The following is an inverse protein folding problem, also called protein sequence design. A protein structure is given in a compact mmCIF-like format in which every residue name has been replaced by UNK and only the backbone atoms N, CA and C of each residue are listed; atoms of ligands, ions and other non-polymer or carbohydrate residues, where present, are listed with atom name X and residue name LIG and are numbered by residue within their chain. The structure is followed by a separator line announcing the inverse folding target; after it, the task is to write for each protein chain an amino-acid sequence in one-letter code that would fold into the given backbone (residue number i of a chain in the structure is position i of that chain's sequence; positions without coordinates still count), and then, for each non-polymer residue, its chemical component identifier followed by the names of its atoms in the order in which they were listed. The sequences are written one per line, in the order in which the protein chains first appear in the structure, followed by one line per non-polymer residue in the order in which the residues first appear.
data_IF_104891596856
#
_entry.id   IF_104891596856
#
_cell.length_a   1.000
_cell.length_b   1.000
_cell.length_c   1.000
_cell.angle_alpha   90.00
_cell.angle_beta   90.00
_cell.angle_gamma   90.00
#
_symmetry.space_group_name_H-M   'P 1'
#
loop_
_entity.id
_entity.type
_entity.pdbx_description
1 polymer ?
#
# COMPACT_ATOMS: atom_id res chain seq x y z
N UNK A 1 9.73 -3.98 -0.29
CA UNK A 1 8.49 -4.43 -0.08
C UNK A 1 7.16 -3.09 -0.31
N UNK A 2 6.25 -3.66 -0.84
CA UNK A 2 5.22 -2.94 -0.73
C UNK A 2 4.75 -2.76 0.44
N UNK A 3 4.55 -1.75 1.19
CA UNK A 3 3.61 -2.40 3.06
C UNK A 3 2.61 -1.24 3.09
N UNK A 4 2.60 -0.31 2.10
CA UNK A 4 1.21 0.18 2.59
C UNK A 4 0.88 1.09 0.89
N UNK A 5 -0.68 1.28 0.67
CA UNK A 5 -1.16 1.93 -0.77
C UNK A 5 -1.89 3.39 0.72
N UNK A 6 -2.18 4.24 0.31
CA UNK A 6 -2.52 5.31 0.56
C UNK A 6 -3.24 6.20 -0.40
N UNK A 7 -4.23 6.11 0.12
CA UNK A 7 -5.70 6.44 -1.12
C UNK A 7 -5.95 8.29 -0.69
N UNK A 8 -6.53 9.33 -1.38
CA UNK A 8 -7.37 10.17 -0.86
C UNK A 8 -8.62 10.61 -1.58
N UNK A 9 -9.54 10.52 -0.75
CA UNK A 9 -10.75 10.07 -1.48
C UNK A 9 -12.09 11.52 0.01
N UNK A 10 -12.77 12.19 -1.17
CA UNK A 10 -13.47 13.08 -0.24
C UNK A 10 -14.96 13.07 0.09
N UNK A 11 -15.82 12.31 0.67
CA UNK A 11 -17.30 11.82 0.69
C UNK A 11 -17.94 13.18 0.55
N UNK A 12 -17.85 14.11 1.04
CA UNK A 12 -18.40 15.77 1.67
C UNK A 12 -18.72 16.14 -0.80
N UNK A 13 -17.21 15.94 -1.15
CA UNK A 13 -17.14 16.62 -2.22
C UNK A 13 -17.45 15.96 -3.47
N UNK A 14 -17.61 14.25 -3.17
CA UNK A 14 -17.74 13.68 -4.33
C UNK A 14 -18.92 12.67 -4.70
N UNK A 15 -19.49 12.76 -3.03
CA UNK A 15 -20.63 11.81 -3.05
C UNK A 15 -20.79 10.53 -3.75
N UNK A 16 -21.88 10.40 -5.14
CA UNK A 16 -21.56 9.14 -5.41
C UNK A 16 -20.21 8.78 -6.37
N UNK A 17 -19.17 9.46 -6.58
CA UNK A 17 -18.10 9.36 -7.20
C UNK A 17 -17.08 8.83 -6.25
N UNK A 18 -16.98 8.96 -4.48
CA UNK A 18 -16.51 7.90 -3.30
C UNK A 18 -16.79 6.47 -3.71
N UNK A 19 -15.50 5.90 -3.27
CA UNK A 19 -15.20 4.63 -3.39
C UNK A 19 -16.19 4.16 -2.17
N UNK A 20 -16.64 2.74 -1.77
CA UNK A 20 -17.45 2.58 -1.00
C UNK A 20 -16.46 0.77 -0.70
N UNK A 21 -16.39 0.20 -1.77
CA UNK A 21 -15.48 -1.49 -1.70
C UNK A 21 -14.36 -1.25 -2.59
N UNK A 22 -12.86 -1.53 -2.02
CA UNK A 22 -11.77 -1.22 -2.22
C UNK A 22 -11.25 -2.92 -2.77
N UNK A 23 -10.79 -3.23 -3.91
CA UNK A 23 -10.04 -4.23 -3.49
C UNK A 23 -8.16 -4.21 -4.09
N UNK A 24 -7.69 -4.54 -3.22
CA UNK A 24 -6.06 -4.81 -3.65
C UNK A 24 -5.67 -6.01 -3.76
N UNK A 25 -5.28 -6.16 -5.31
CA UNK A 25 -4.81 -7.57 -5.95
C UNK A 25 -3.38 -7.35 -6.06
N UNK A 26 -2.26 -8.37 -6.45
CA UNK A 26 -1.08 -8.52 -6.76
C UNK A 26 -1.18 -9.72 -7.49
N UNK A 27 -0.24 -9.97 -8.39
CA UNK A 27 0.23 -10.97 -8.89
C UNK A 27 2.00 -10.70 -9.88
N UNK A 28 2.10 -11.73 -11.13
CA UNK A 28 3.22 -11.46 -12.56
C UNK A 28 2.79 -10.97 -13.05
N UNK A 29 1.57 -10.76 -13.72
CA UNK A 29 0.97 -9.96 -14.79
C UNK A 29 -0.79 -9.84 -14.14
N UNK A 30 -1.16 -9.65 -15.31
CA UNK A 30 -2.65 -8.66 -15.68
C UNK A 30 -3.77 -10.78 -15.14
N UNK A 31 -3.13 -11.17 -15.93
CA UNK A 31 -4.19 -13.04 -15.91
C UNK A 31 -3.89 -13.58 -14.46
N UNK A 32 -3.16 -13.39 -13.56
CA UNK A 32 -2.44 -14.13 -12.51
C UNK A 32 -2.90 -13.10 -10.92
N UNK A 33 -3.85 -12.23 -11.24
CA UNK A 33 -3.90 -11.23 -9.99
C UNK A 33 -4.37 -12.32 -9.07
N UNK A 34 -4.04 -12.17 -7.97
CA UNK A 34 -4.84 -12.50 -6.85
C UNK A 34 -5.62 -11.19 -5.84
N UNK A 35 -6.58 -11.47 -5.22
CA UNK A 35 -6.77 -10.72 -4.30
C UNK A 35 -5.97 -10.93 -2.88
N UNK A 36 -5.32 -9.61 -2.91
CA UNK A 36 -4.52 -9.75 -1.36
C UNK A 36 -4.94 -9.07 0.00
N UNK A 37 -6.29 -7.97 -0.62
CA UNK A 37 -7.05 -7.02 0.64
C UNK A 37 -8.62 -6.93 0.13
N UNK A 38 -9.27 -7.04 0.61
CA UNK A 38 -10.74 -6.45 0.44
C UNK A 38 -11.17 -5.38 1.75
N UNK A 39 -11.20 -4.42 1.23
CA UNK A 39 -11.78 -3.21 2.49
C UNK A 39 -13.06 -2.47 1.98
N UNK A 40 -13.59 -2.32 2.83
CA UNK A 40 -14.90 -1.10 2.65
C UNK A 40 -15.21 -0.15 3.48
N UNK A 41 -14.89 1.48 2.45
CA UNK A 41 -14.99 2.20 2.84
C UNK A 41 -15.86 2.99 3.88
N UNK A 42 -15.43 3.45 4.54
CA UNK A 42 -16.11 4.65 5.40
C UNK A 42 -16.20 6.21 4.39
N UNK A 43 -17.19 6.70 4.80
CA UNK A 43 -17.94 7.55 3.94
C UNK A 43 -17.23 9.34 4.88
N UNK A 44 -16.14 9.18 4.88
CA UNK A 44 -15.24 10.13 5.50
C UNK A 44 -14.28 11.27 4.19
N UNK A 45 -13.66 12.07 4.60
CA UNK A 45 -12.62 13.29 3.79
C UNK A 45 -11.43 12.75 4.59
N UNK A 46 -10.73 12.42 3.51
CA UNK A 46 -9.22 12.41 4.14
C UNK A 46 -8.48 10.71 3.47
N UNK A 47 -7.36 10.92 3.99
CA UNK A 47 -6.57 9.28 3.40
C UNK A 47 -6.82 8.19 4.18
N UNK A 48 -7.13 6.96 3.15
CA UNK A 48 -7.15 5.81 3.50
C UNK A 48 -6.29 5.06 3.34
N UNK A 49 -5.62 4.61 4.67
CA UNK A 49 -4.05 3.81 4.08
C UNK A 49 -4.60 2.09 4.59
N UNK A 50 -4.49 1.88 3.94
CA UNK A 50 -4.09 0.12 3.19
C UNK A 50 -3.07 -0.75 3.98
N UNK A 51 -2.73 -1.15 4.78
CA UNK A 51 -2.11 -1.83 5.45
C UNK A 51 -1.71 -3.33 4.61
N UNK A 52 -0.63 -3.65 3.94
CA UNK A 52 -0.56 -5.16 3.42
C UNK A 52 0.47 -6.05 4.39
N UNK A 53 0.82 -5.36 5.22
CA UNK A 53 1.65 -6.56 6.22
C UNK A 53 1.38 -7.57 6.88
N UNK A 54 -0.34 -7.40 7.04
CA UNK A 54 -0.81 -8.37 7.64
C UNK A 54 -2.03 -10.00 6.74
N UNK A 55 -1.52 -9.80 5.69
CA UNK A 55 -1.89 -10.99 4.49
C UNK A 55 -2.23 -11.89 5.08
N UNK A 56 -3.24 -12.74 5.35
CA UNK A 56 -3.07 -13.64 6.07
C UNK A 56 -2.75 -15.29 5.66
N UNK A 57 -1.40 -15.26 6.70
CA UNK A 57 -0.47 -16.95 5.70
C UNK A 57 1.04 -16.32 5.62
N UNK A 58 1.72 -15.12 5.63
CA UNK A 58 2.87 -15.14 5.52
C UNK A 58 3.22 -14.54 6.13
N UNK A 59 2.97 -13.48 6.96
CA UNK A 59 3.36 -12.14 7.97
C UNK A 59 4.26 -11.06 7.61
N UNK A 60 4.67 -11.27 6.34
CA UNK A 60 5.36 -10.44 5.38
C UNK A 60 4.71 -9.53 4.22
N UNK A 61 5.11 -8.13 4.05
CA UNK A 61 4.42 -7.46 3.09
C UNK A 61 4.32 -8.23 1.67
N UNK A 62 3.84 -8.09 0.80
CA UNK A 62 3.87 -8.76 -0.41
C UNK A 62 4.91 -8.45 -1.54
N UNK A 63 5.03 -9.79 -2.10
CA UNK A 63 6.19 -9.53 -3.28
C UNK A 63 5.77 -9.82 -4.41
N UNK A 64 5.04 -8.40 -5.23
CA UNK A 64 4.25 -8.36 -6.24
C UNK A 64 5.26 -7.53 -8.13
N UNK A 65 5.14 -8.22 -9.00
CA UNK A 65 5.41 -7.21 -10.22
C UNK A 65 4.44 -6.71 -10.28
N UNK A 66 3.01 -6.75 -10.10
CA UNK A 66 1.76 -6.24 -10.16
C UNK A 66 0.75 -6.35 -9.60
N UNK A 67 0.88 -4.75 -9.40
CA UNK A 67 -0.04 -4.42 -7.95
C UNK A 67 -1.44 -4.17 -8.42
N UNK A 68 -2.79 -3.78 -8.56
CA UNK A 68 -3.91 -3.82 -8.50
C UNK A 68 -4.79 -3.16 -7.62
N UNK A 69 -5.05 -1.54 -7.78
CA UNK A 69 -6.06 -1.35 -7.08
C UNK A 69 -7.37 -1.38 -7.96
N UNK A 70 -8.53 -2.00 -7.13
CA UNK A 70 -9.63 -1.86 -8.04
C UNK A 70 -10.85 -1.27 -7.00
N UNK A 71 -11.23 -0.48 -7.35
CA UNK A 71 -12.56 -0.04 -6.60
C UNK A 71 -14.03 -0.78 -7.90
N UNK A 72 -14.25 -1.94 -6.71
CA UNK A 72 -15.70 -2.51 -6.78
C UNK A 72 -16.84 -1.58 -7.24
N UNK A 73 -16.92 -0.75 -5.92
CA UNK A 73 -18.33 -0.18 -6.03
C UNK A 73 -18.19 1.26 -5.40
N UNK A 74 -19.07 2.53 -5.61
CA UNK A 74 -19.04 3.35 -5.00
C UNK A 74 -20.06 3.95 -4.19
N UNK A 75 -19.81 4.58 -3.46
CA UNK A 75 -20.87 5.21 -2.73
C UNK A 75 -22.06 5.32 -3.35
N UNK A 76 -23.71 5.24 -3.11
CA UNK A 76 -25.16 5.85 -3.66
C UNK A 76 -25.08 5.06 -5.09
N UNK A 77 -24.25 4.13 -5.78
CA UNK A 77 -24.05 3.24 -6.33
C UNK A 77 -24.01 3.90 -7.54
N UNK A 78 -23.33 5.14 -7.40
CA UNK A 78 -22.15 5.80 -8.23
C UNK A 78 -21.12 5.08 -9.35
N UNK A 79 -21.33 5.29 -10.57
CA UNK A 79 -20.92 4.40 -11.96
C UNK A 79 -19.07 4.73 -12.26
N UNK A 80 -18.83 5.80 -11.79
CA UNK A 80 -17.54 6.16 -12.13
C UNK A 80 -16.91 7.22 -10.53
N UNK A 81 -15.55 6.56 -10.41
CA UNK A 81 -14.63 6.96 -9.60
C UNK A 81 -13.78 8.33 -9.45
N UNK A 82 -13.64 9.69 -7.93
CA UNK A 82 -12.76 10.22 -8.30
C UNK A 82 -11.44 9.63 -7.23
N UNK A 83 -10.86 9.44 -7.85
CA UNK A 83 -9.35 9.32 -6.76
C UNK A 83 -8.53 10.70 -6.79
N UNK A 84 -8.64 11.32 -5.51
CA UNK A 84 -7.58 12.42 -5.97
C UNK A 84 -6.38 12.34 -5.66
N UNK A 85 -5.46 11.38 -5.08
CA UNK A 85 -4.62 11.13 -5.11
C UNK A 85 -4.22 9.58 -4.63
N UNK A 86 -3.22 9.11 -4.91
CA UNK A 86 -2.46 7.80 -4.67
C UNK A 86 -0.99 8.12 -4.05
N UNK A 87 -0.81 7.03 -2.74
CA UNK A 87 0.56 6.80 -2.75
C UNK A 87 1.02 5.75 -2.54
N UNK A 88 1.80 5.13 -2.79
CA UNK A 88 2.67 3.65 -2.40
C UNK A 88 3.84 3.88 -1.76
N UNK A 89 3.49 3.22 -0.38
CA UNK A 89 5.05 3.09 0.38
C UNK A 89 5.74 1.90 0.60
N UNK A 90 7.09 1.64 0.40
CA UNK A 90 7.22 0.39 0.94
C UNK A 90 8.91 0.68 1.99
N UNK A 91 8.91 -0.44 2.31
CA UNK A 91 10.20 -0.51 3.59
C UNK A 91 11.12 0.00 3.01
N UNK A 92 11.50 0.81 3.93
CA UNK A 92 12.73 1.50 3.68
C UNK A 92 13.92 0.34 3.45
N UNK A 93 15.11 -0.22 3.04
CA UNK A 93 16.28 -0.64 3.55
C UNK A 93 16.78 -0.65 4.17
N UNK A 94 16.64 -1.33 5.70
CA UNK A 94 17.18 -1.32 6.88
C UNK A 94 18.96 -0.89 6.64
N UNK A 95 19.06 -0.37 7.24
CA UNK A 95 20.99 0.39 7.05
C UNK A 95 21.99 -0.87 7.72
N UNK A 96 21.31 -1.79 8.48
CA UNK A 96 21.41 -2.92 9.13
C UNK A 96 21.48 -4.16 8.57
N UNK A 97 22.37 -5.24 7.73
CA UNK A 97 21.84 -6.50 7.21
C UNK A 97 21.33 -7.22 8.48
N UNK A 98 20.06 -7.99 8.22
CA UNK A 98 20.32 -9.26 8.71
C UNK A 98 21.45 -10.06 9.13
N UNK A 99 22.22 -10.21 8.30
CA UNK A 99 23.43 -10.77 8.52
C UNK A 99 24.74 -10.52 9.33
N UNK A 100 24.35 -8.84 9.49
CA UNK A 100 25.17 -8.30 10.59
C UNK A 100 25.59 -8.60 12.10
N UNK A 101 26.35 -9.50 12.48
CA UNK A 101 26.45 -9.63 14.12
C UNK A 101 26.50 -8.08 14.88
N UNK A 102 26.83 -7.31 13.87
CA UNK A 102 27.19 -5.94 14.90
C UNK A 102 26.55 -4.88 13.72
N UNK A 103 25.38 -4.61 14.75
CA UNK A 103 24.83 -3.53 13.41
C UNK A 103 26.13 -2.22 13.91
N UNK A 104 26.36 -1.84 12.56
CA UNK A 104 26.79 -0.27 12.47
C UNK A 104 25.81 0.83 12.55
N UNK A 105 25.07 0.85 14.16
CA UNK A 105 24.06 2.59 14.83
C UNK A 105 24.96 3.66 14.73
N UNK A 106 25.95 3.53 15.61
CA UNK A 106 26.84 4.54 15.83
C UNK A 106 27.49 5.81 14.63
N UNK A 107 27.33 6.67 14.92
CA UNK A 107 27.87 7.87 13.74
C UNK A 107 28.78 7.86 13.12
N UNK A 108 29.95 7.26 14.05
CA UNK A 108 31.39 7.30 13.56
C UNK A 108 31.35 5.72 12.81
N UNK A 109 30.66 4.88 13.31
CA UNK A 109 30.70 3.69 12.17
C UNK A 109 30.31 4.06 10.77
N UNK A 110 28.86 4.82 10.63
CA UNK A 110 27.88 5.23 9.54
C UNK A 110 28.78 6.12 8.44
N UNK A 111 29.97 7.04 9.33
CA UNK A 111 30.69 7.46 7.98
C UNK A 111 31.83 6.65 6.95
N UNK A 112 32.17 5.48 7.32
CA UNK A 112 32.74 4.23 6.68
C UNK A 112 31.70 4.00 6.10
N UNK A 113 30.50 3.32 6.01
CA UNK A 113 29.46 2.78 5.69
C UNK A 113 29.45 2.87 4.33
N UNK A 114 29.66 3.54 3.78
CA UNK A 114 29.63 3.74 2.10
C UNK A 114 30.65 4.66 1.82
N UNK A 115 31.17 4.06 0.66
CA UNK A 115 32.41 5.11 -0.60
C UNK A 115 31.69 5.72 -1.46
N UNK A 116 31.85 7.36 -1.62
CA UNK A 116 30.65 8.04 -2.37
C UNK A 116 31.83 8.37 -3.86
#
# INVERSE_FOLDING_TARGET
MIQQISFYYDYKQDESYTPLRVSVRGGTAFHDLKELVNVEMEPITGWANITLEDIPGSGRPPRVFLLQLAIISNQLGGRDTHVRQLKLFSAREPTVSENDEIPFTEPEFLLYSRIR
#
